data_IF_901663440777
#
_entry.id   IF_901663440777
#
_cell.length_a   1.000
_cell.length_b   1.000
_cell.length_c   1.000
_cell.angle_alpha   90.00
_cell.angle_beta   90.00
_cell.angle_gamma   90.00
#
_symmetry.space_group_name_H-M   'P 1'
#
loop_
_entity.id
_entity.type
_entity.pdbx_description
1 polymer ?
#
# COMPACT_ATOMS: atom_id res chain seq x y z
N UNK A 1 8.26 -2.24 -10.83
CA UNK A 1 7.34 -2.45 -9.48
C UNK A 1 8.54 -1.51 -8.70
N UNK A 2 9.62 -1.26 -9.07
CA UNK A 2 10.18 0.02 -8.31
C UNK A 2 10.12 1.44 -8.77
N UNK A 3 9.47 1.89 -10.04
CA UNK A 3 9.24 3.04 -10.63
C UNK A 3 7.71 3.10 -9.58
N UNK A 4 6.57 1.69 -9.47
CA UNK A 4 5.18 2.28 -9.13
C UNK A 4 5.18 2.57 -7.47
N UNK A 5 6.49 1.71 -6.93
CA UNK A 5 6.82 2.52 -5.64
C UNK A 5 7.11 3.83 -5.36
N UNK A 6 7.97 4.32 -6.17
CA UNK A 6 8.15 5.55 -6.29
C UNK A 6 7.05 6.37 -6.68
N UNK A 7 6.47 6.25 -7.73
CA UNK A 7 5.43 6.81 -7.60
C UNK A 7 4.27 7.09 -6.89
N UNK A 8 3.99 6.49 -5.92
CA UNK A 8 3.56 5.64 -4.74
C UNK A 8 3.45 6.88 -3.66
N UNK A 9 5.28 6.55 -3.54
CA UNK A 9 5.49 7.44 -2.33
C UNK A 9 5.76 9.03 -2.68
N UNK A 10 5.53 9.42 -4.36
CA UNK A 10 5.27 10.90 -4.56
C UNK A 10 3.86 11.30 -4.64
N UNK A 11 3.23 10.27 -4.96
CA UNK A 11 1.40 10.86 -4.35
C UNK A 11 1.38 11.21 -3.11
N UNK A 12 1.93 10.13 -2.04
CA UNK A 12 1.79 10.34 -1.02
C UNK A 12 2.72 11.29 -0.29
N UNK A 13 3.64 12.20 -0.80
CA UNK A 13 4.03 13.47 -0.10
C UNK A 13 3.36 14.50 -0.76
N UNK A 14 3.11 14.37 -1.87
CA UNK A 14 1.86 15.02 -2.53
C UNK A 14 0.27 15.53 -2.24
N UNK A 15 0.18 14.64 -1.68
CA UNK A 15 -1.23 14.10 -0.57
C UNK A 15 -1.14 15.16 0.81
N UNK A 16 -0.21 14.48 1.26
CA UNK A 16 -0.08 15.03 2.91
C UNK A 16 -0.43 16.48 3.64
N UNK A 17 0.38 17.52 2.74
CA UNK A 17 -0.02 18.66 3.08
C UNK A 17 -1.64 18.48 2.64
N UNK A 18 -2.63 18.54 1.55
CA UNK A 18 -3.72 18.70 1.57
C UNK A 18 -4.56 17.87 2.70
N UNK A 19 -4.13 16.49 3.07
CA UNK A 19 -4.90 16.07 4.10
C UNK A 19 -4.62 17.02 5.07
N UNK A 20 -3.52 16.91 5.54
CA UNK A 20 -3.46 17.73 7.15
C UNK A 20 -3.81 19.02 7.21
N UNK A 21 -4.32 19.76 5.90
CA UNK A 21 -4.82 21.07 5.96
C UNK A 21 -6.63 20.82 6.32
N UNK A 22 -6.65 19.18 5.87
CA UNK A 22 -8.15 19.36 6.17
C UNK A 22 -8.98 18.67 7.17
N UNK A 23 -7.45 18.22 7.81
CA UNK A 23 -7.77 17.67 8.89
C UNK A 23 -7.92 16.39 9.43
N UNK A 24 -7.66 15.35 7.66
CA UNK A 24 -8.48 14.15 7.68
C UNK A 24 -7.03 13.45 8.65
N UNK A 25 -6.81 13.43 9.99
CA UNK A 25 -6.00 12.10 10.02
C UNK A 25 -6.59 11.03 11.01
N UNK A 26 -6.13 9.85 11.09
CA UNK A 26 -6.66 8.82 11.69
C UNK A 26 -6.35 8.72 12.77
N UNK A 27 -5.46 9.13 13.47
CA UNK A 27 -5.04 9.12 15.13
C UNK A 27 -5.08 10.32 15.69
N UNK A 28 -5.76 11.23 16.86
CA UNK A 28 -5.32 12.59 17.33
C UNK A 28 -3.87 12.47 17.84
N UNK A 29 -3.15 11.68 18.08
CA UNK A 29 -2.31 11.66 19.31
C UNK A 29 -1.07 10.81 18.54
N UNK A 30 0.00 11.68 17.24
CA UNK A 30 0.58 10.48 16.23
C UNK A 30 1.62 10.02 17.19
N UNK A 31 2.12 10.33 18.38
CA UNK A 31 3.37 9.80 19.12
C UNK A 31 2.66 8.71 20.12
N UNK A 32 2.25 8.29 20.22
CA UNK A 32 1.52 7.52 20.93
C UNK A 32 1.83 6.06 20.69
N UNK A 33 2.66 5.09 21.38
CA UNK A 33 3.34 3.97 21.33
C UNK A 33 2.35 2.91 21.04
N UNK A 34 1.38 3.05 21.18
CA UNK A 34 -0.32 2.17 21.07
C UNK A 34 -1.09 1.92 19.29
N UNK A 35 -0.42 3.19 18.74
CA UNK A 35 -1.35 3.34 17.74
C UNK A 35 -1.02 2.36 16.61
N UNK A 36 0.41 1.84 16.39
CA UNK A 36 0.54 0.79 15.52
C UNK A 36 -0.12 -0.82 16.21
N UNK A 37 -0.29 -0.74 17.53
CA UNK A 37 -0.50 -2.12 17.97
C UNK A 37 -2.42 -2.45 17.51
N UNK A 38 -2.85 -0.88 17.67
CA UNK A 38 -4.42 -0.80 17.40
C UNK A 38 -4.54 -1.14 15.43
N UNK A 39 -3.34 -0.08 14.97
CA UNK A 39 -3.79 -0.46 13.52
C UNK A 39 -3.19 -1.65 13.01
N UNK A 40 -2.52 -2.36 13.97
CA UNK A 40 -2.05 -3.85 13.69
C UNK A 40 -3.28 -5.35 13.65
N UNK A 41 -3.84 -4.40 14.88
CA UNK A 41 -5.35 -5.79 15.23
C UNK A 41 -6.64 -5.17 13.95
N UNK A 42 -6.57 -3.78 13.96
CA UNK A 42 -7.67 -3.27 12.88
C UNK A 42 -7.10 -4.17 11.48
N UNK A 43 -5.92 -4.77 10.71
CA UNK A 43 -5.51 -5.44 9.52
C UNK A 43 -6.06 -6.59 10.16
N UNK A 44 -5.28 -7.35 11.16
CA UNK A 44 -6.27 -8.81 11.35
C UNK A 44 -7.57 -8.64 11.62
N UNK A 45 -8.14 -7.87 12.18
CA UNK A 45 -9.40 -7.96 12.09
C UNK A 45 -10.32 -8.12 10.58
N UNK A 46 -9.74 -6.85 10.06
CA UNK A 46 -10.53 -6.56 8.73
C UNK A 46 -10.02 -7.79 7.70
N UNK A 47 -8.98 -8.39 7.96
CA UNK A 47 -8.79 -9.51 7.16
C UNK A 47 -9.13 -10.65 7.89
N UNK A 48 -9.66 -11.34 9.00
CA UNK A 48 -10.53 -12.23 9.36
C UNK A 48 -12.09 -11.92 9.13
N UNK A 49 -12.17 -10.95 9.05
CA UNK A 49 -14.04 -10.27 8.40
C UNK A 49 -13.86 -10.13 7.05
N UNK A 50 -12.96 -10.17 6.02
CA UNK A 50 -12.75 -10.69 4.60
C UNK A 50 -12.75 -12.06 4.79
N UNK A 51 -12.38 -13.14 5.47
CA UNK A 51 -12.53 -14.78 5.55
C UNK A 51 -13.35 -15.45 5.77
N UNK A 52 -14.17 -14.69 7.04
CA UNK A 52 -15.27 -15.19 7.10
C UNK A 52 -16.31 -14.66 5.98
N UNK A 53 -16.32 -13.94 5.18
CA UNK A 53 -17.03 -13.84 4.02
C UNK A 53 -17.22 -14.43 2.79
N UNK A 54 -15.70 -14.71 2.97
CA UNK A 54 -15.72 -15.55 2.19
C UNK A 54 -15.93 -17.12 2.47
N UNK A 55 -15.71 -17.45 3.34
CA UNK A 55 -16.74 -19.31 3.83
C UNK A 55 -18.00 -19.19 3.77
N UNK A 56 -18.69 -17.99 3.86
CA UNK A 56 -20.38 -18.16 3.41
C UNK A 56 -20.74 -17.96 2.45
N UNK A 57 -19.74 -18.20 0.95
CA UNK A 57 -19.90 -18.26 -0.36
C UNK A 57 -19.99 -17.16 -1.20
N UNK A 58 -20.10 -15.98 -0.30
CA UNK A 58 -20.45 -14.02 -0.44
C UNK A 58 -19.24 -14.09 -1.54
N UNK A 59 -18.34 -14.64 -2.93
CA UNK A 59 -18.04 -14.01 -3.60
C UNK A 59 -18.44 -12.40 -4.18
N UNK A 60 -19.62 -12.40 -4.30
CA UNK A 60 -20.11 -11.40 -5.01
C UNK A 60 -20.38 -10.26 -3.70
N UNK A 61 -20.39 -10.41 -2.31
CA UNK A 61 -20.71 -9.76 -1.01
C UNK A 61 -19.23 -9.38 -0.75
N UNK A 62 -18.11 -9.70 -1.49
CA UNK A 62 -16.76 -9.51 -1.17
C UNK A 62 -15.99 -8.64 -1.87
N UNK A 63 -16.62 -9.06 -3.43
CA UNK A 63 -16.37 -7.88 -4.14
C UNK A 63 -17.29 -6.81 -4.05
N UNK A 64 -18.28 -6.78 -3.59
CA UNK A 64 -18.81 -5.52 -3.14
C UNK A 64 -18.53 -4.50 -2.05
N UNK A 65 -17.97 -5.02 -1.03
CA UNK A 65 -17.53 -4.27 0.41
C UNK A 65 -15.91 -4.08 0.18
N UNK A 66 -15.18 -4.88 -1.25
CA UNK A 66 -14.06 -4.34 -1.09
C UNK A 66 -13.83 -3.06 -2.56
N UNK A 67 -14.74 -3.30 -3.58
CA UNK A 67 -14.98 -2.14 -4.03
C UNK A 67 -15.58 -0.85 -3.58
N UNK A 68 -16.59 -1.08 -2.22
CA UNK A 68 -17.06 0.00 -1.69
C UNK A 68 -15.87 0.64 -0.10
N UNK A 69 -14.76 -0.26 0.13
CA UNK A 69 -13.35 0.07 0.29
C UNK A 69 -12.89 1.14 -0.37
N UNK A 70 -12.62 0.80 -1.77
CA UNK A 70 -11.54 1.44 -2.40
C UNK A 70 -12.44 2.72 -3.32
N UNK A 71 -13.67 2.81 -3.54
CA UNK A 71 -14.75 3.58 -3.42
C UNK A 71 -14.30 4.88 -2.40
N UNK A 72 -14.58 4.51 -1.09
CA UNK A 72 -14.78 5.24 0.23
C UNK A 72 -13.10 5.88 0.30
N UNK A 73 -11.83 5.45 0.21
CA UNK A 73 -10.67 5.59 -0.28
C UNK A 73 -10.41 6.65 -1.51
N UNK A 74 -10.49 6.51 -2.54
CA UNK A 74 -11.52 7.50 -3.73
C UNK A 74 -11.85 8.58 -3.40
N UNK A 75 -12.67 8.47 -2.93
CA UNK A 75 -13.50 9.59 -2.15
C UNK A 75 -13.15 10.44 -1.56
N UNK A 76 -12.40 10.05 -0.43
CA UNK A 76 -11.82 11.13 0.65
C UNK A 76 -10.02 11.68 -0.17
N UNK A 77 -9.18 11.14 -1.24
CA UNK A 77 -8.45 11.21 -1.95
C UNK A 77 -8.56 12.50 -3.15
N UNK A 78 -9.99 12.49 -4.11
CA UNK A 78 -10.47 13.17 -4.26
C UNK A 78 -10.95 14.47 -3.59
N UNK A 79 -11.82 14.55 -2.11
CA UNK A 79 -12.33 15.80 -1.69
C UNK A 79 -10.99 16.75 -1.85
N UNK A 80 -9.79 16.34 -1.14
CA UNK A 80 -8.69 16.88 -0.98
C UNK A 80 -7.98 17.67 -2.40
N UNK A 81 -7.91 16.98 -2.80
CA UNK A 81 -7.62 17.35 -3.94
C UNK A 81 -8.23 18.31 -5.03
N UNK A 82 -9.26 18.16 -5.03
CA UNK A 82 -11.00 18.98 -5.73
C UNK A 82 -11.91 19.38 -4.77
N UNK A 83 -11.79 20.57 -4.45
CA UNK A 83 -12.35 20.91 -3.44
C UNK A 83 -13.84 21.72 -4.08
N UNK A 84 -13.97 20.86 -4.80
CA UNK A 84 -15.57 21.47 -5.30
C UNK A 84 -16.46 21.11 -5.36
N UNK A 85 -17.63 21.27 -4.60
CA UNK A 85 -18.88 20.92 -4.44
C UNK A 85 -19.36 19.92 -5.43
N UNK A 86 -20.21 18.44 -5.60
CA UNK A 86 -20.34 17.49 -6.16
C UNK A 86 -19.22 16.47 -7.27
N UNK A 87 -18.12 17.20 -7.57
CA UNK A 87 -17.00 17.17 -8.27
C UNK A 87 -16.29 15.48 -7.85
N UNK A 88 -16.43 15.55 -6.59
CA UNK A 88 -15.24 14.37 -5.89
C UNK A 88 -16.50 13.24 -5.59
N UNK A 89 -18.20 13.70 -5.71
CA UNK A 89 -19.12 12.17 -5.52
C UNK A 89 -18.85 11.51 -7.03
N UNK A 90 -19.32 12.56 -8.00
CA UNK A 90 -19.42 11.91 -9.74
C UNK A 90 -17.88 11.54 -9.60
N UNK A 91 -16.64 11.86 -9.69
CA UNK A 91 -15.37 11.61 -9.84
C UNK A 91 -15.79 10.15 -9.14
N UNK A 92 -15.65 9.51 -8.02
CA UNK A 92 -15.61 8.69 -7.58
C UNK A 92 -17.00 7.53 -8.42
N UNK A 93 -17.83 8.10 -8.04
CA UNK A 93 -19.11 7.25 -8.80
C UNK A 93 -18.02 7.16 -10.63
N UNK A 94 -18.15 7.65 -10.89
CA UNK A 94 -17.11 7.42 -12.36
C UNK A 94 -16.07 6.66 -12.48
N UNK A 95 -15.32 6.40 -11.64
CA UNK A 95 -14.28 5.49 -11.49
C UNK A 95 -14.74 3.88 -10.55
N UNK A 96 -15.50 3.99 -9.55
CA UNK A 96 -16.35 2.70 -9.47
C UNK A 96 -17.26 2.17 -9.87
N UNK A 97 -17.73 2.54 -11.01
CA UNK A 97 -18.39 2.36 -11.99
C UNK A 97 -17.77 1.66 -13.46
N UNK A 98 -16.19 2.63 -13.61
CA UNK A 98 -15.43 2.13 -14.11
C UNK A 98 -14.63 0.88 -14.07
N UNK A 99 -14.16 1.01 -12.69
CA UNK A 99 -13.53 -0.22 -12.28
C UNK A 99 -14.59 -1.87 -12.28
N UNK A 100 -15.95 -1.21 -12.03
CA UNK A 100 -16.83 -2.37 -12.35
C UNK A 100 -17.12 -3.06 -13.06
N UNK A 101 -17.23 -1.50 -14.38
CA UNK A 101 -17.37 -2.64 -15.91
C UNK A 101 -16.21 -2.72 -16.84
N UNK A 102 -15.71 -2.09 -16.05
CA UNK A 102 -13.65 -2.74 -16.98
C UNK A 102 -12.09 -2.73 -15.79
N UNK A 103 -12.49 -3.58 -15.61
CA UNK A 103 -11.24 -3.82 -14.51
C UNK A 103 -10.24 -4.75 -15.16
N UNK A 104 -9.63 -3.60 -16.46
CA UNK A 104 -8.44 -3.54 -16.91
C UNK A 104 -7.35 -3.61 -16.41
N UNK A 105 -5.76 -3.84 -16.25
CA UNK A 105 -5.08 -4.10 -15.66
C UNK A 105 -4.09 -2.25 -15.41
N UNK A 106 -4.59 -1.70 -16.43
CA UNK A 106 -3.79 -0.66 -16.49
C UNK A 106 -4.75 0.44 -15.24
N UNK A 107 -6.24 0.38 -15.31
CA UNK A 107 -7.50 0.65 -14.48
C UNK A 107 -7.01 0.58 -13.05
N UNK A 108 -6.63 -0.52 -13.07
CA UNK A 108 -6.46 -1.87 -11.63
C UNK A 108 -4.97 -0.39 -11.08
N UNK A 109 -4.18 -0.24 -11.37
CA UNK A 109 -2.88 -0.13 -11.34
C UNK A 109 -2.89 1.51 -11.29
N UNK A 110 -3.26 1.96 -11.93
CA UNK A 110 -3.53 3.72 -12.04
C UNK A 110 -4.74 3.90 -10.47
N UNK A 111 -5.47 3.22 -10.24
CA UNK A 111 -6.28 3.53 -8.99
C UNK A 111 -5.89 3.02 -8.09
N UNK A 112 -4.72 1.96 -8.07
CA UNK A 112 -3.90 1.02 -6.90
C UNK A 112 -2.57 2.56 -6.64
N UNK A 113 -2.28 3.30 -7.50
CA UNK A 113 -1.47 4.18 -7.09
C UNK A 113 -1.82 5.12 -6.30
N UNK A 114 -3.25 5.55 -6.69
CA UNK A 114 -3.95 6.85 -5.94
C UNK A 114 -4.44 6.54 -4.70
N UNK A 115 -4.90 5.30 -4.60
CA UNK A 115 -5.64 4.32 -3.39
C UNK A 115 -4.26 4.55 -2.43
N UNK A 116 -3.43 3.76 -2.74
CA UNK A 116 -1.69 3.45 -2.32
C UNK A 116 -1.04 4.92 -1.81
N UNK A 117 -1.36 6.20 -2.34
CA UNK A 117 -0.45 7.03 -2.30
C UNK A 117 -1.22 8.05 -1.32
N UNK A 118 -2.97 8.05 -1.43
CA UNK A 118 -3.64 8.31 -0.23
C UNK A 118 -3.87 7.86 0.71
N UNK A 119 -3.90 6.51 0.83
CA UNK A 119 -3.78 5.28 2.55
C UNK A 119 -2.32 5.91 2.93
N UNK A 120 -1.36 5.43 2.63
CA UNK A 120 0.06 6.46 2.82
C UNK A 120 0.17 7.75 3.25
N UNK A 121 -0.44 8.63 2.70
CA UNK A 121 -0.70 10.03 3.02
C UNK A 121 -1.32 9.74 4.74
N UNK A 122 -2.54 9.65 4.57
CA UNK A 122 -3.32 9.93 5.80
C UNK A 122 -2.58 8.66 7.04
N UNK A 123 -1.93 7.64 6.58
CA UNK A 123 -1.68 6.66 7.61
C UNK A 123 -0.29 7.77 7.94
N UNK A 124 0.78 8.39 7.18
CA UNK A 124 2.07 8.74 7.67
C UNK A 124 1.69 10.39 7.79
N UNK A 125 0.74 11.37 7.78
CA UNK A 125 0.47 12.51 9.06
C UNK A 125 0.06 11.64 9.88
N UNK A 126 -0.92 10.59 10.28
CA UNK A 126 -0.93 10.54 11.40
C UNK A 126 -0.91 9.28 12.64
N UNK A 127 0.59 9.08 12.01
CA UNK A 127 1.74 8.41 12.63
C UNK A 127 2.95 9.12 13.04
N UNK A 128 3.35 9.20 14.39
CA UNK A 128 4.96 9.78 14.37
C UNK A 128 6.00 8.65 14.06
N UNK A 129 7.34 9.27 13.80
CA UNK A 129 8.46 8.33 13.48
C UNK A 129 8.41 6.72 14.11
N UNK A 130 8.15 7.42 15.36
CA UNK A 130 8.45 6.17 16.53
C UNK A 130 7.35 4.90 16.28
N UNK A 131 6.26 5.53 16.19
CA UNK A 131 5.11 4.79 15.77
C UNK A 131 5.20 3.75 14.57
N UNK A 132 5.56 4.90 13.49
CA UNK A 132 5.75 4.22 12.56
C UNK A 132 6.50 2.71 12.41
N UNK A 133 7.87 3.10 12.93
CA UNK A 133 9.31 2.20 13.07
C UNK A 133 8.79 0.96 13.52
N UNK A 134 8.09 0.94 14.92
CA UNK A 134 7.34 -0.04 15.15
C UNK A 134 6.37 -0.89 14.80
N UNK A 135 5.67 0.20 13.68
CA UNK A 135 4.66 -0.61 12.99
C UNK A 135 5.34 -1.78 11.85
N UNK A 136 6.44 -0.94 11.56
CA UNK A 136 7.30 -1.83 10.01
C UNK A 136 7.79 -2.74 10.78
N UNK A 137 8.21 -3.49 11.36
CA UNK A 137 9.13 -3.56 12.40
C UNK A 137 8.14 -5.09 12.60
N UNK A 138 6.95 -4.61 13.32
CA UNK A 138 5.67 -5.66 13.67
C UNK A 138 5.40 -6.73 12.33
N UNK A 139 5.00 -5.40 11.47
CA UNK A 139 4.51 -6.34 10.13
C UNK A 139 5.51 -6.88 9.54
N UNK A 140 6.81 -6.51 9.37
CA UNK A 140 8.25 -7.28 8.46
C UNK A 140 8.32 -8.86 9.36
N UNK A 141 8.26 -8.82 10.55
CA UNK A 141 8.50 -9.72 11.21
C UNK A 141 7.17 -10.60 11.49
N UNK A 142 5.76 -10.50 11.09
CA UNK A 142 4.84 -11.12 10.54
C UNK A 142 4.97 -11.85 9.34
N UNK A 143 5.25 -11.05 8.45
CA UNK A 143 5.48 -11.25 6.97
C UNK A 143 6.18 -12.43 7.24
N UNK A 144 7.54 -12.55 7.49
CA UNK A 144 8.53 -13.37 7.80
C UNK A 144 8.68 -14.54 8.17
N UNK A 145 7.41 -14.40 9.48
CA UNK A 145 7.19 -15.47 10.21
C UNK A 145 5.81 -16.38 8.94
N UNK A 146 4.89 -15.59 8.62
CA UNK A 146 4.27 -15.98 6.97
C UNK A 146 5.04 -17.14 6.25
N UNK A 147 5.97 -16.45 6.01
CA UNK A 147 6.28 -17.06 4.59
C UNK A 147 7.31 -18.06 4.86
N UNK A 148 8.22 -17.97 5.61
CA UNK A 148 9.31 -18.80 6.21
C UNK A 148 8.87 -19.85 7.12
N UNK A 149 7.75 -19.56 7.70
CA UNK A 149 8.04 -20.72 8.99
C UNK A 149 5.81 -21.66 8.98
N UNK A 150 5.05 -20.70 8.84
CA UNK A 150 3.83 -21.34 8.31
C UNK A 150 3.22 -21.81 7.32
N UNK A 151 4.15 -21.01 5.98
CA UNK A 151 4.12 -21.44 4.68
C UNK A 151 2.65 -21.25 3.93
N UNK A 152 1.84 -20.76 5.10
CA UNK A 152 0.27 -20.74 4.63
C UNK A 152 -0.39 -20.06 3.20
N UNK A 153 0.37 -19.10 3.26
CA UNK A 153 0.30 -18.20 2.07
C UNK A 153 1.00 -19.25 0.88
N UNK A 154 1.60 -20.21 0.93
CA UNK A 154 1.66 -20.93 -0.61
C UNK A 154 0.86 -21.92 -0.97
N UNK A 155 0.34 -21.96 0.17
CA UNK A 155 -0.95 -23.22 0.50
C UNK A 155 -2.11 -22.48 0.34
N UNK A 156 -2.58 -21.68 0.73
CA UNK A 156 -4.08 -20.70 -0.10
C UNK A 156 -3.81 -20.58 -2.19
N UNK A 157 -2.66 -20.64 -2.21
CA UNK A 157 -2.47 -19.95 -3.94
C UNK A 157 -3.16 -20.79 -4.78
N UNK A 158 -3.72 -22.06 -4.25
CA UNK A 158 -4.16 -23.26 -5.34
C UNK A 158 -5.48 -23.16 -5.11
N UNK A 159 -6.21 -21.87 -4.14
CA UNK A 159 -8.21 -22.00 -3.91
C UNK A 159 -8.69 -20.71 -4.28
N UNK A 160 -8.22 -19.69 -4.23
CA UNK A 160 -8.48 -18.04 -4.67
C UNK A 160 -7.54 -17.48 -5.70
N UNK A 161 -7.84 -17.71 -6.74
CA UNK A 161 -6.84 -16.80 -7.42
C UNK A 161 -7.94 -16.22 -8.89
N UNK A 162 -9.45 -16.43 -8.30
CA UNK A 162 -10.90 -16.04 -9.54
C UNK A 162 -10.95 -14.31 -8.95
N UNK A 163 -10.31 -13.85 -8.31
CA UNK A 163 -11.27 -11.97 -7.88
C UNK A 163 -10.18 -11.31 -8.28
N UNK A 164 -10.45 -10.85 -9.11
CA UNK A 164 -9.67 -9.55 -10.21
C UNK A 164 -10.18 -8.60 -8.91
N UNK A 165 -9.65 -8.37 -8.08
CA UNK A 165 -9.69 -7.07 -7.23
C UNK A 165 -8.18 -6.16 -7.24
N UNK A 166 -8.61 -4.94 -7.27
CA UNK A 166 -7.64 -4.09 -7.06
C UNK A 166 -6.51 -4.03 -5.70
N UNK A 167 -6.26 -5.12 -5.29
CA UNK A 167 -5.51 -5.33 -4.41
C UNK A 167 -3.68 -5.46 -4.54
N UNK A 168 -3.41 -5.55 -5.36
CA UNK A 168 -2.64 -6.07 -6.26
C UNK A 168 -1.96 -4.98 -7.54
N UNK A 169 -0.52 -4.70 -7.62
CA UNK A 169 -0.03 -4.20 -8.42
C UNK A 169 -0.04 -5.05 -9.75
N UNK A 170 -0.18 -4.79 -10.86
CA UNK A 170 -0.27 -5.79 -12.18
C UNK A 170 0.76 -5.27 -13.48
N UNK A 171 1.78 -5.70 -13.01
CA UNK A 171 2.57 -4.76 -14.74
C UNK A 171 2.97 -6.20 -15.44
N UNK A 172 2.18 -5.83 -16.23
CA UNK A 172 2.40 -7.16 -17.59
C UNK A 172 3.43 -7.49 -18.23
N UNK A 173 4.08 -8.01 -18.83
CA UNK A 173 5.23 -8.70 -19.47
C UNK A 173 5.09 -7.79 -21.25
N UNK A 174 3.78 -7.74 -21.78
CA UNK A 174 3.51 -7.72 -23.12
C UNK A 174 1.96 -6.96 -22.67
N UNK A 175 2.52 -5.51 -23.91
CA UNK A 175 1.46 -4.55 -23.56
C UNK A 175 0.07 -5.14 -24.55
N UNK A 176 -0.33 -6.03 -24.93
CA UNK A 176 -1.01 -6.94 -25.26
C UNK A 176 -2.04 -7.61 -23.79
N UNK A 177 -1.70 -7.39 -22.73
CA UNK A 177 -2.21 -8.58 -21.93
C UNK A 177 -3.42 -7.46 -21.42
N UNK A 178 -4.55 -8.54 -21.07
CA UNK A 178 -5.61 -8.21 -20.72
C UNK A 178 -6.06 -9.48 -19.69
N UNK A 179 -6.56 -8.80 -18.85
CA UNK A 179 -7.06 -9.39 -17.34
C UNK A 179 -8.31 -10.02 -17.60
N UNK A 180 -9.42 -9.32 -18.06
CA UNK A 180 -10.54 -9.55 -18.63
C UNK A 180 -10.50 -10.67 -19.66
N UNK A 181 -9.99 -10.77 -20.58
CA UNK A 181 -9.34 -11.78 -21.86
C UNK A 181 -9.18 -13.25 -20.70
N UNK A 182 -8.57 -13.56 -19.92
CA UNK A 182 -7.94 -14.45 -18.94
C UNK A 182 -6.32 -15.23 -19.84
N UNK A 183 -5.81 -13.77 -19.90
CA UNK A 183 -4.10 -14.49 -20.66
C UNK A 183 -3.93 -14.72 -19.39
N UNK A 184 -3.15 -15.99 -19.38
CA UNK A 184 -2.66 -16.90 -18.17
C UNK A 184 -1.64 -15.72 -17.23
N UNK A 185 -1.86 -15.60 -16.23
CA UNK A 185 -1.24 -15.15 -14.79
C UNK A 185 0.24 -15.62 -14.82
N UNK A 186 1.06 -16.08 -15.44
CA UNK A 186 2.55 -16.18 -15.70
C UNK A 186 3.10 -15.44 -16.23
N UNK A 187 2.35 -13.98 -16.96
CA UNK A 187 2.61 -13.57 -17.89
C UNK A 187 3.11 -11.73 -17.44
N UNK A 188 2.81 -11.60 -16.09
CA UNK A 188 2.72 -10.50 -15.08
C UNK A 188 3.76 -10.28 -13.99
N UNK A 189 4.05 -9.27 -13.83
CA UNK A 189 4.51 -9.02 -11.84
C UNK A 189 3.75 -8.81 -11.03
N UNK A 190 3.10 -9.49 -10.28
CA UNK A 190 2.60 -9.02 -9.08
C UNK A 190 3.30 -8.61 -7.57
N UNK A 191 2.67 -7.27 -7.13
CA UNK A 191 2.95 -7.17 -6.15
C UNK A 191 1.66 -6.46 -4.74
N UNK A 192 1.73 -6.95 -3.75
CA UNK A 192 0.45 -6.10 -3.05
C UNK A 192 1.03 -4.84 -2.60
N UNK A 193 -0.51 -4.17 -2.95
CA UNK A 193 -0.26 -2.78 -2.52
C UNK A 193 0.17 -1.85 -1.37
N UNK A 194 -0.07 -3.06 -0.29
CA UNK A 194 0.45 -2.85 1.26
C UNK A 194 2.18 -2.83 1.05
N UNK A 195 2.81 -3.43 0.31
CA UNK A 195 4.05 -3.62 0.23
C UNK A 195 4.62 -2.50 -0.13
N UNK A 196 4.17 -1.98 -1.42
CA UNK A 196 4.42 -0.28 -1.78
C UNK A 196 3.82 0.85 -0.45
N UNK A 197 2.74 0.40 0.33
CA UNK A 197 1.75 1.27 1.08
C UNK A 197 2.76 2.00 2.20
N UNK A 198 3.40 0.80 3.24
CA UNK A 198 4.05 0.74 4.28
C UNK A 198 5.29 1.32 4.54
N UNK A 199 6.59 0.89 4.04
CA UNK A 199 7.36 1.76 3.38
C UNK A 199 7.05 3.15 3.13
N UNK A 200 5.77 3.86 2.60
CA UNK A 200 5.37 5.33 2.32
C UNK A 200 4.94 5.57 3.25
N UNK A 201 4.57 5.15 4.49
CA UNK A 201 4.26 5.89 5.36
C UNK A 201 5.28 6.44 6.31
N UNK A 202 6.17 5.67 6.21
CA UNK A 202 7.62 6.14 7.09
C UNK A 202 8.01 7.80 6.19
N UNK A 203 8.34 7.51 4.72
CA UNK A 203 8.56 8.53 3.97
C UNK A 203 7.80 10.03 4.00
N UNK A 204 6.25 9.41 4.81
CA UNK A 204 5.51 11.00 4.49
C UNK A 204 5.71 11.19 6.14
N UNK A 205 5.61 10.17 6.91
CA UNK A 205 5.84 10.85 8.48
C UNK A 205 7.24 11.43 8.58
N UNK A 206 8.20 11.49 8.09
CA UNK A 206 9.34 11.93 7.56
C UNK A 206 9.43 13.49 7.43
N UNK A 207 8.69 13.22 6.08
CA UNK A 207 8.36 14.89 5.42
C UNK A 207 7.63 15.94 6.61
N UNK A 208 6.33 14.73 7.47
CA UNK A 208 6.03 15.96 8.11
C UNK A 208 6.75 16.17 9.12
N UNK A 209 7.45 15.57 9.76
CA UNK A 209 8.02 15.99 11.25
C UNK A 209 9.44 16.67 11.32
N UNK A 210 10.10 16.56 9.89
CA UNK A 210 11.30 16.79 9.66
C UNK A 210 11.35 17.90 8.45
N UNK A 211 11.85 19.68 9.12
CA UNK A 211 12.00 20.27 7.41
C UNK A 211 13.11 20.20 6.59
N UNK A 212 14.33 19.78 7.22
CA UNK A 212 15.48 19.45 5.90
C UNK A 212 14.82 17.37 5.18
N UNK A 213 14.94 17.87 4.24
CA UNK A 213 14.53 16.57 3.23
C UNK A 213 15.54 15.01 3.33
N UNK A 214 16.75 15.27 3.80
CA UNK A 214 17.21 13.94 3.90
C UNK A 214 17.07 13.01 4.65
N UNK A 215 16.25 12.55 5.71
CA UNK A 215 15.58 11.64 5.93
C UNK A 215 14.21 10.90 5.22
N UNK A 216 14.01 11.80 4.54
CA UNK A 216 12.44 11.71 3.82
C UNK A 216 13.49 10.81 2.34
N UNK A 217 14.55 11.77 1.80
CA UNK A 217 15.00 11.28 0.25
C UNK A 217 15.47 9.86 0.94
N UNK A 218 16.47 9.50 2.04
CA UNK A 218 16.92 8.81 2.31
C UNK A 218 15.95 7.48 2.48
N UNK A 219 14.53 7.68 3.15
CA UNK A 219 13.73 6.62 3.20
C UNK A 219 13.29 6.12 2.10
N UNK A 220 12.76 7.27 1.27
CA UNK A 220 12.93 6.67 -0.09
C UNK A 220 13.61 5.82 -1.14
N UNK A 221 14.91 6.38 -0.91
CA UNK A 221 15.86 5.81 -2.05
C UNK A 221 16.37 4.54 -0.97
N UNK A 222 16.28 4.02 0.16
CA UNK A 222 16.69 2.86 0.91
C UNK A 222 15.30 1.94 0.58
N UNK A 223 14.03 2.57 0.52
CA UNK A 223 12.94 1.48 -0.14
C UNK A 223 13.42 0.89 -1.40
N UNK A 224 14.13 2.12 -2.06
CA UNK A 224 14.23 1.55 -3.87
C UNK A 224 15.53 0.43 -3.31
N UNK A 225 16.22 0.68 -2.92
CA UNK A 225 17.49 -0.37 -2.87
C UNK A 225 17.22 -1.38 -2.29
N UNK A 226 16.29 -1.34 -0.95
CA UNK A 226 15.19 -2.86 -0.32
C UNK A 226 14.79 -3.98 -1.22
N UNK A 227 13.99 -2.85 -2.23
CA UNK A 227 13.07 -3.58 -3.72
C UNK A 227 14.40 -4.30 -4.47
N UNK A 228 15.47 -3.15 -4.59
CA UNK A 228 16.78 -3.90 -5.91
C UNK A 228 16.86 -5.27 -5.11
N UNK A 229 17.40 -5.04 -3.80
CA UNK A 229 17.60 -6.63 -3.87
C UNK A 229 16.77 -7.74 -3.43
N UNK A 230 15.79 -7.21 -2.96
CA UNK A 230 14.45 -8.17 -2.91
C UNK A 230 14.47 -9.18 -4.13
N UNK A 231 14.15 -8.06 -5.30
CA UNK A 231 13.95 -8.33 -6.97
C UNK A 231 15.54 -9.56 -7.15
N UNK A 232 16.57 -9.46 -7.05
CA UNK A 232 17.35 -10.23 -7.18
C UNK A 232 17.64 -11.13 -6.44
N UNK A 233 17.26 -11.46 -5.45
CA UNK A 233 16.95 -12.64 -4.73
C UNK A 233 15.40 -13.51 -4.83
N UNK A 234 14.72 -12.70 -5.64
CA UNK A 234 13.33 -13.29 -5.96
C UNK A 234 13.43 -13.73 -7.34
N UNK A 235 13.98 -13.17 -8.16
CA UNK A 235 14.41 -13.68 -9.17
C UNK A 235 15.36 -15.17 -9.67
N UNK A 236 15.71 -15.78 -8.17
CA UNK A 236 16.21 -17.12 -8.21
C UNK A 236 15.43 -18.28 -7.75
N UNK A 237 13.82 -18.22 -7.79
CA UNK A 237 12.98 -18.85 -8.15
C UNK A 237 12.10 -19.53 -6.98
N UNK A 238 12.40 -18.63 -5.72
CA UNK A 238 11.88 -18.99 -4.64
C UNK A 238 11.07 -17.67 -3.95
N UNK A 239 10.00 -17.99 -3.38
CA UNK A 239 9.24 -17.09 -2.63
C UNK A 239 9.58 -16.21 -1.74
N UNK A 240 9.91 -15.12 -1.01
CA UNK A 240 10.66 -14.43 -0.26
C UNK A 240 9.63 -13.16 0.38
N UNK A 241 9.76 -13.05 1.83
CA UNK A 241 8.90 -11.68 2.44
C UNK A 241 9.47 -10.90 1.50
N UNK A 242 9.08 -10.01 1.18
CA UNK A 242 8.53 -8.87 0.80
C UNK A 242 8.68 -7.67 1.66
N UNK A 243 8.16 -7.42 2.93
CA UNK A 243 7.84 -6.31 3.98
C UNK A 243 9.25 -6.20 4.59
N UNK A 244 10.61 -7.41 5.35
CA UNK A 244 11.48 -7.21 5.68
C UNK A 244 12.04 -6.78 4.91
N UNK A 245 12.98 -6.84 3.48
CA UNK A 245 13.55 -6.30 3.03
C UNK A 245 13.57 -4.57 2.38
N UNK A 246 12.06 -4.38 2.06
CA UNK A 246 11.59 -3.00 1.67
C UNK A 246 11.07 -1.63 3.10
N UNK A 247 11.19 -2.48 4.25
CA UNK A 247 11.03 -1.55 5.35
C UNK A 247 12.55 -2.01 5.96
N UNK A 248 13.25 -2.51 5.74
CA UNK A 248 14.79 -2.78 6.50
C UNK A 248 15.17 -1.42 5.73
N UNK A 249 15.43 -2.00 4.09
CA UNK A 249 15.51 -0.75 2.98
C UNK A 249 15.38 0.61 3.80
N UNK A 250 13.98 0.91 3.56
CA UNK A 250 13.79 2.72 4.00
C UNK A 250 13.97 2.57 5.47
N UNK A 251 14.29 2.17 6.39
CA UNK A 251 14.74 2.23 7.68
C UNK A 251 16.27 2.42 7.97
N UNK A 252 16.93 1.82 7.19
CA UNK A 252 18.13 1.98 7.08
C UNK A 252 18.84 3.86 6.33
N UNK A 253 18.14 3.73 5.29
CA UNK A 253 18.19 4.71 4.37
C UNK A 253 17.17 6.36 5.40
N UNK A 254 16.36 5.78 5.73
CA UNK A 254 16.07 6.78 7.10
C UNK A 254 17.19 7.46 7.90
N UNK A 255 17.15 6.72 8.80
CA UNK A 255 18.91 6.84 9.32
C UNK A 255 19.76 7.05 9.17
N UNK A 256 20.65 6.83 7.69
CA UNK A 256 21.49 7.44 7.52
C UNK A 256 21.40 8.59 6.91
N UNK A 257 19.98 8.66 6.59
CA UNK A 257 19.34 10.61 6.14
C UNK A 257 19.38 11.14 7.61
N UNK A 258 18.99 10.88 8.22
CA UNK A 258 18.92 11.53 9.62
C UNK A 258 20.07 12.04 10.12
N UNK A 259 20.95 10.85 10.28
CA UNK A 259 22.13 11.52 10.54
C UNK A 259 22.92 12.32 9.65
N UNK A 260 22.85 12.82 8.71
CA UNK A 260 23.08 13.37 7.61
C UNK A 260 22.31 14.70 7.91
N UNK A 261 21.35 14.90 8.47
CA UNK A 261 20.43 15.92 8.87
C UNK A 261 21.48 16.74 10.40
N UNK A 262 21.99 15.43 11.17
CA UNK A 262 22.70 16.21 12.38
C UNK A 262 24.25 16.62 12.32
N UNK A 263 24.25 16.86 11.41
CA UNK A 263 25.87 16.96 11.15
C UNK A 263 25.92 18.64 10.20
#
# INVERSE_FOLDING_TARGET
>A
MGSFMLITQIIAILLAAPFKGAGMTAFENPDDPLNPIIFFFIIIVFTALILVLFKFGGQKLVYFVMLAAVAITIYYVLVVILPYAFIPEIGTLALAILLYKYPEWYILDATGLIIGGGAAAIFGISLGILPVLLLMVILAVYDAISVYKTKHMVSLAESVIDLRMPIIFVLPRKWSFSLTKGDEMEDGFYMGLGDAIIPSILVVSSFVTYEFAAPTLGALVGTLAGYAVLSTIAGRGKPHAGLPFLNSGAILGFVIGYMVMLV
#
